data_IF_154916968311
#
_entry.id   IF_154916968311
#
_cell.length_a   1.000
_cell.length_b   1.000
_cell.length_c   1.000
_cell.angle_alpha   90.00
_cell.angle_beta   90.00
_cell.angle_gamma   90.00
#
_symmetry.space_group_name_H-M   'P 1'
#
loop_
_entity.id
_entity.type
_entity.pdbx_description
1 polymer ?
#
# COMPACT_ATOMS: atom_id res chain seq x y z
N UNK A 1 -16.96 -10.25 49.21
CA UNK A 1 -17.41 -10.26 48.31
C UNK A 1 -18.42 -11.46 47.28
N UNK A 2 -19.00 -11.99 47.32
CA UNK A 2 -19.16 -13.21 46.41
C UNK A 2 -20.09 -13.06 45.39
N UNK A 3 -18.84 -13.51 44.36
CA UNK A 3 -19.70 -13.74 42.73
C UNK A 3 -20.18 -14.45 42.57
N UNK A 4 -21.70 -14.83 42.25
CA UNK A 4 -22.57 -15.54 42.25
C UNK A 4 -22.79 -16.51 40.88
N UNK A 5 -22.46 -18.24 41.09
CA UNK A 5 -21.89 -18.87 40.23
C UNK A 5 -23.45 -18.99 38.82
N UNK A 6 -24.61 -18.54 39.17
CA UNK A 6 -25.50 -18.14 38.32
C UNK A 6 -25.66 -17.21 37.05
N UNK A 7 -24.43 -16.45 37.11
CA UNK A 7 -25.02 -15.81 35.90
C UNK A 7 -23.55 -15.87 35.11
N UNK A 8 -22.98 -16.60 35.43
CA UNK A 8 -21.83 -17.38 34.22
C UNK A 8 -22.65 -18.72 33.48
N UNK A 9 -23.85 -18.93 33.63
CA UNK A 9 -24.38 -20.15 33.46
C UNK A 9 -25.51 -19.67 31.85
N UNK A 10 -25.69 -18.20 32.13
CA UNK A 10 -26.94 -17.89 31.02
C UNK A 10 -25.95 -16.89 29.72
N UNK A 11 -24.48 -16.28 29.59
CA UNK A 11 -23.73 -16.34 28.27
C UNK A 11 -23.62 -17.52 27.92
N UNK A 12 -23.26 -18.51 28.02
CA UNK A 12 -22.81 -19.95 26.63
C UNK A 12 -24.41 -20.61 26.88
N UNK A 13 -25.77 -20.32 26.54
CA UNK A 13 -27.10 -20.41 25.98
C UNK A 13 -27.18 -19.91 25.02
N UNK A 14 -26.96 -18.34 24.46
CA UNK A 14 -27.04 -17.51 24.12
C UNK A 14 -26.61 -17.07 22.89
N UNK A 15 -25.49 -18.47 22.32
CA UNK A 15 -24.71 -18.40 21.42
C UNK A 15 -25.21 -19.45 20.16
N UNK A 16 -26.51 -20.31 20.58
CA UNK A 16 -26.79 -21.46 19.78
C UNK A 16 -28.19 -20.79 19.07
N UNK A 17 -28.85 -19.58 18.88
CA UNK A 17 -29.57 -19.56 18.14
C UNK A 17 -29.73 -18.16 17.20
N UNK A 18 -28.04 -17.99 16.52
CA UNK A 18 -28.21 -17.03 15.29
C UNK A 18 -29.23 -17.90 14.50
N UNK A 19 -30.37 -16.98 14.01
CA UNK A 19 -31.17 -17.18 13.02
C UNK A 19 -30.29 -17.41 11.32
N UNK A 20 -30.70 -19.09 11.21
CA UNK A 20 -30.31 -19.40 9.90
C UNK A 20 -30.48 -18.32 9.29
N UNK A 21 -29.83 -16.98 8.31
CA UNK A 21 -29.79 -16.18 7.33
C UNK A 21 -30.49 -17.05 6.34
N UNK A 22 -31.99 -16.17 6.28
CA UNK A 22 -32.33 -16.14 5.13
C UNK A 22 -31.57 -16.48 3.56
N UNK A 23 -31.04 -17.29 3.05
CA UNK A 23 -30.33 -17.29 1.75
C UNK A 23 -31.37 -16.26 0.63
N UNK A 24 -31.17 -15.08 0.60
CA UNK A 24 -31.33 -14.37 -0.55
C UNK A 24 -31.25 -14.71 -1.60
N UNK A 25 -32.01 -15.38 -2.26
CA UNK A 25 -32.48 -15.71 -3.66
C UNK A 25 -32.27 -14.05 -3.80
N UNK A 26 -30.92 -13.83 -4.34
CA UNK A 26 -30.72 -12.84 -5.81
C UNK A 26 -31.33 -13.15 -6.63
N UNK A 27 -33.01 -13.01 -6.54
CA UNK A 27 -33.50 -12.72 -7.92
C UNK A 27 -32.60 -12.25 -9.07
N UNK A 28 -31.65 -12.75 -9.75
CA UNK A 28 -31.47 -11.76 -10.94
C UNK A 28 -32.05 -10.85 -11.95
N UNK A 29 -32.36 -9.45 -11.15
CA UNK A 29 -32.79 -8.86 -12.12
C UNK A 29 -31.63 -8.37 -13.13
N UNK A 30 -32.42 -9.02 -14.35
CA UNK A 30 -32.20 -8.41 -15.74
C UNK A 30 -32.21 -7.05 -15.90
N UNK A 31 -30.60 -6.63 -15.22
CA UNK A 31 -30.44 -4.87 -15.46
C UNK A 31 -30.63 -5.10 -17.36
N UNK A 32 -31.33 -4.28 -18.02
CA UNK A 32 -31.75 -4.37 -19.00
C UNK A 32 -30.29 -3.40 -19.33
N UNK A 33 -29.00 -4.30 -20.67
CA UNK A 33 -28.15 -3.74 -20.65
C UNK A 33 -28.32 -2.45 -21.62
N UNK A 34 -27.79 -1.08 -21.38
CA UNK A 34 -27.97 0.03 -21.64
C UNK A 34 -27.69 -0.19 -23.39
N UNK A 35 -28.26 0.21 -24.29
CA UNK A 35 -28.11 0.60 -26.14
C UNK A 35 -26.45 0.93 -25.96
N UNK A 36 -25.53 0.61 -26.64
CA UNK A 36 -24.70 1.03 -26.40
C UNK A 36 -24.43 2.27 -27.62
N UNK A 37 -24.34 3.11 -26.13
CA UNK A 37 -24.14 4.80 -26.26
C UNK A 37 -22.76 4.79 -27.65
N UNK A 38 -23.38 5.57 -28.97
CA UNK A 38 -22.62 5.37 -29.96
C UNK A 38 -22.19 6.97 -29.55
N UNK A 39 -20.50 7.19 -29.11
CA UNK A 39 -20.41 8.15 -29.06
C UNK A 39 -20.54 9.23 -30.28
N UNK A 40 -20.78 10.51 -29.79
CA UNK A 40 -20.92 11.65 -30.80
C UNK A 40 -19.68 11.34 -31.19
N UNK A 41 -19.58 11.49 -33.03
CA UNK A 41 -18.88 11.51 -33.98
C UNK A 41 -18.41 12.78 -33.72
N UNK A 42 -17.14 12.91 -33.40
CA UNK A 42 -16.17 13.84 -32.96
C UNK A 42 -16.14 14.94 -33.87
N UNK A 43 -16.80 15.94 -33.72
CA UNK A 43 -16.12 17.29 -35.04
C UNK A 43 -14.89 16.86 -35.87
N UNK A 44 -14.90 17.44 -36.97
CA UNK A 44 -13.05 17.81 -37.26
C UNK A 44 -12.43 18.53 -36.63
N UNK A 45 -11.83 18.10 -36.04
CA UNK A 45 -10.53 19.30 -35.00
C UNK A 45 -10.52 20.19 -35.79
N UNK A 46 -10.52 21.56 -35.23
CA UNK A 46 -10.20 22.70 -35.95
C UNK A 46 -8.34 22.69 -36.34
N UNK A 47 -8.19 22.28 -37.97
CA UNK A 47 -6.62 22.53 -38.06
C UNK A 47 -5.68 23.50 -38.00
N UNK A 48 -5.39 23.55 -36.71
CA UNK A 48 -4.03 23.92 -36.04
C UNK A 48 -3.09 24.41 -36.86
N UNK A 49 -3.43 26.15 -37.29
CA UNK A 49 -2.29 26.85 -37.62
C UNK A 49 -1.18 26.65 -37.03
N UNK A 50 0.33 26.32 -38.02
CA UNK A 50 1.36 26.23 -37.16
C UNK A 50 1.76 27.57 -36.69
N UNK A 51 2.51 27.24 -35.91
CA UNK A 51 3.05 28.24 -35.05
C UNK A 51 4.38 28.94 -35.79
N UNK A 52 4.10 30.50 -35.74
CA UNK A 52 5.33 31.22 -36.44
C UNK A 52 6.27 31.18 -36.12
N UNK A 53 7.72 31.14 -36.91
CA UNK A 53 9.05 30.90 -36.34
C UNK A 53 9.45 32.00 -35.70
N UNK A 54 9.22 32.36 -34.43
CA UNK A 54 10.21 33.37 -33.53
C UNK A 54 11.46 33.21 -33.77
N UNK A 55 12.43 34.26 -34.49
CA UNK A 55 13.67 34.40 -34.66
C UNK A 55 14.26 35.01 -33.70
N UNK A 56 14.97 34.08 -33.12
CA UNK A 56 16.31 33.85 -32.41
C UNK A 56 16.85 34.73 -30.61
N UNK A 57 16.25 34.42 -30.09
CA UNK A 57 16.77 35.20 -28.71
C UNK A 57 17.94 34.19 -28.44
N UNK A 58 19.06 35.15 -28.79
CA UNK A 58 20.95 34.29 -28.13
C UNK A 58 20.48 34.63 -26.46
N UNK A 59 20.46 33.33 -25.82
CA UNK A 59 20.77 33.14 -24.38
C UNK A 59 22.42 32.98 -24.25
N UNK A 60 23.00 33.93 -23.27
CA UNK A 60 24.25 34.40 -23.05
C UNK A 60 24.30 32.99 -21.94
N UNK A 61 25.54 32.36 -22.48
CA UNK A 61 26.44 31.72 -21.09
C UNK A 61 26.13 31.06 -19.72
N UNK A 62 25.36 29.34 -20.73
CA UNK A 62 25.17 28.63 -19.04
C UNK A 62 26.95 28.32 -18.77
N UNK A 63 26.80 28.38 -17.52
CA UNK A 63 28.18 28.16 -17.06
C UNK A 63 28.39 26.88 -16.84
N UNK A 64 29.39 26.07 -16.92
CA UNK A 64 30.26 24.96 -17.36
C UNK A 64 29.65 23.63 -16.13
N UNK A 65 29.04 22.84 -16.01
CA UNK A 65 28.49 21.89 -15.12
C UNK A 65 30.26 21.28 -14.39
N UNK A 66 30.13 21.36 -12.94
CA UNK A 66 30.60 21.21 -11.88
C UNK A 66 31.14 19.16 -12.36
N UNK A 67 32.53 18.81 -12.19
CA UNK A 67 32.79 18.01 -12.66
C UNK A 67 32.51 17.00 -11.47
N UNK A 68 32.25 15.54 -12.12
CA UNK A 68 31.33 15.12 -11.10
C UNK A 68 31.72 14.54 -9.98
N UNK A 69 31.47 14.32 -8.61
CA UNK A 69 31.99 13.85 -7.31
C UNK A 69 32.45 12.53 -7.53
N UNK A 70 33.54 11.83 -7.20
CA UNK A 70 33.87 10.79 -7.10
C UNK A 70 33.16 10.15 -5.75
N UNK A 71 32.15 9.36 -6.38
CA UNK A 71 31.53 8.45 -5.09
C UNK A 71 32.82 7.34 -4.36
N UNK A 72 32.67 7.79 -2.98
CA UNK A 72 33.78 6.87 -2.10
C UNK A 72 33.25 5.51 -2.14
N UNK A 73 34.30 4.81 -2.10
CA UNK A 73 33.95 3.46 -2.17
C UNK A 73 33.41 3.03 -0.85
N UNK A 74 31.90 1.89 -1.09
CA UNK A 74 31.51 1.56 0.32
C UNK A 74 32.79 1.03 1.36
N UNK A 75 32.31 1.01 2.59
CA UNK A 75 33.12 0.14 3.14
C UNK A 75 33.17 -1.22 3.80
N UNK A 76 34.26 -1.95 3.80
CA UNK A 76 34.14 -3.33 3.94
C UNK A 76 33.21 -4.23 4.77
N UNK A 77 32.21 -5.00 3.91
CA UNK A 77 31.08 -5.59 4.80
C UNK A 77 31.90 -6.45 6.02
N UNK A 78 31.36 -5.87 7.29
CA UNK A 78 31.49 -6.93 8.52
C UNK A 78 31.08 -8.45 7.84
N UNK A 79 32.14 -9.58 8.08
CA UNK A 79 31.38 -10.95 8.18
C UNK A 79 30.74 -10.90 9.29
N UNK A 80 29.07 -11.10 9.57
CA UNK A 80 28.76 -11.69 10.71
C UNK A 80 29.13 -12.65 11.06
N UNK A 81 29.53 -13.64 12.46
CA UNK A 81 29.50 -14.40 13.20
C UNK A 81 28.91 -15.64 12.55
N UNK A 82 29.24 -17.40 12.33
CA UNK A 82 28.32 -18.31 12.47
C UNK A 82 27.67 -18.24 13.55
N UNK A 83 26.24 -18.88 12.77
CA UNK A 83 25.28 -19.18 14.61
C UNK A 83 25.82 -20.28 14.87
N UNK A 84 25.02 -20.85 16.42
CA UNK A 84 25.39 -21.71 17.35
C UNK A 84 25.04 -23.14 16.84
N UNK A 85 26.13 -23.66 16.90
CA UNK A 85 25.36 -25.46 16.80
C UNK A 85 24.37 -25.94 17.59
N UNK A 86 23.45 -25.95 17.64
CA UNK A 86 22.27 -26.68 18.24
C UNK A 86 22.71 -28.10 18.84
N UNK A 87 22.57 -28.55 20.09
CA UNK A 87 22.79 -30.01 20.16
C UNK A 87 21.65 -30.42 20.35
N UNK A 88 21.13 -31.78 19.51
CA UNK A 88 19.69 -32.12 19.51
C UNK A 88 19.64 -32.93 21.48
N UNK A 89 18.08 -33.08 21.18
CA UNK A 89 18.06 -33.57 22.32
C UNK A 89 17.93 -35.17 22.45
N UNK A 90 17.91 -35.80 23.76
CA UNK A 90 18.43 -37.36 23.48
C UNK A 90 17.10 -37.96 23.74
N UNK A 91 16.99 -39.48 23.71
CA UNK A 91 16.14 -40.11 24.39
C UNK A 91 14.81 -40.62 23.83
N UNK A 92 14.74 -41.66 23.55
CA UNK A 92 13.47 -41.85 23.30
C UNK A 92 12.16 -42.06 24.59
N UNK A 93 11.68 -41.30 24.57
CA UNK A 93 10.29 -40.99 25.40
C UNK A 93 9.23 -42.35 24.94
N UNK A 94 8.90 -42.74 25.86
CA UNK A 94 7.50 -43.39 25.15
C UNK A 94 6.34 -43.29 25.60
N UNK A 95 5.69 -42.48 24.81
CA UNK A 95 4.57 -41.93 24.31
C UNK A 95 3.76 -42.70 24.56
N UNK A 96 2.66 -42.95 25.49
CA UNK A 96 1.37 -43.42 25.51
C UNK A 96 0.51 -43.31 24.29
N UNK A 97 0.13 -44.64 23.10
CA UNK A 97 -0.96 -44.40 23.04
C UNK A 97 -1.78 -44.21 23.54
N UNK A 98 -2.36 -42.95 22.86
CA UNK A 98 -3.97 -42.11 22.95
C UNK A 98 -5.04 -43.48 22.65
N UNK A 99 -5.78 -44.33 23.39
CA UNK A 99 -7.06 -44.99 22.73
C UNK A 99 -7.54 -44.14 21.97
N UNK A 100 -9.05 -44.93 21.39
CA UNK A 100 -9.43 -44.94 19.55
C UNK A 100 -10.01 -43.18 19.67
N UNK A 101 -10.99 -42.82 21.06
CA UNK A 101 -11.62 -41.84 20.98
C UNK A 101 -10.22 -40.52 21.23
N UNK A 102 -9.07 -40.32 22.09
CA UNK A 102 -7.69 -39.48 22.23
C UNK A 102 -7.38 -39.69 20.62
N UNK A 103 -7.45 -40.66 19.97
CA UNK A 103 -7.04 -40.51 18.57
C UNK A 103 -7.36 -38.98 17.69
N UNK A 104 -8.81 -39.27 17.88
CA UNK A 104 -9.89 -38.18 16.94
C UNK A 104 -10.02 -36.81 17.76
N UNK A 105 -9.70 -36.91 18.95
CA UNK A 105 -9.81 -35.99 19.52
C UNK A 105 -8.61 -35.38 19.37
N UNK A 106 -7.27 -35.91 18.70
CA UNK A 106 -5.81 -34.95 18.41
C UNK A 106 -5.85 -34.84 17.61
N UNK A 107 -6.77 -35.82 16.20
CA UNK A 107 -7.10 -35.28 14.61
C UNK A 107 -7.55 -33.98 14.86
N UNK A 108 -8.56 -33.87 15.59
CA UNK A 108 -9.44 -33.24 15.40
C UNK A 108 -8.95 -31.37 15.64
N UNK A 109 -7.82 -32.00 17.35
CA UNK A 109 -6.85 -30.84 17.61
C UNK A 109 -6.26 -30.06 16.39
N UNK A 110 -5.53 -30.89 15.92
CA UNK A 110 -4.44 -30.59 14.61
C UNK A 110 -5.07 -29.75 13.29
N UNK A 111 -6.49 -30.72 12.83
CA UNK A 111 -7.17 -29.80 11.96
C UNK A 111 -7.73 -28.19 12.52
N UNK A 112 -8.06 -28.37 13.57
CA UNK A 112 -8.50 -26.64 14.43
C UNK A 112 -7.03 -25.71 14.50
N UNK A 113 -5.94 -26.45 15.02
CA UNK A 113 -4.80 -25.14 15.35
C UNK A 113 -4.16 -25.49 13.65
N UNK A 114 -4.01 -25.97 12.59
CA UNK A 114 -4.03 -25.66 11.35
C UNK A 114 -4.93 -25.03 10.44
N UNK A 115 -6.09 -25.24 10.56
CA UNK A 115 -6.87 -23.84 10.22
C UNK A 115 -7.03 -22.65 10.93
N UNK A 116 -6.92 -23.04 12.34
CA UNK A 116 -7.63 -21.40 13.35
C UNK A 116 -6.38 -20.96 14.31
N UNK A 117 -5.59 -21.94 14.33
CA UNK A 117 -4.25 -20.75 15.39
C UNK A 117 -3.34 -20.97 14.68
N UNK A 118 -2.41 -21.32 13.41
CA UNK A 118 -1.46 -21.79 12.25
C UNK A 118 -0.17 -21.47 13.30
N UNK A 119 0.66 -22.55 14.10
CA UNK A 119 1.43 -22.13 14.61
C UNK A 119 2.35 -21.26 13.99
N UNK A 120 2.79 -19.80 14.44
CA UNK A 120 3.76 -18.76 13.72
C UNK A 120 4.87 -19.50 13.20
N UNK A 121 5.59 -20.28 14.14
CA UNK A 121 6.75 -21.21 14.55
C UNK A 121 7.21 -21.99 13.37
N UNK A 122 5.82 -22.36 12.25
CA UNK A 122 5.71 -24.01 11.45
C UNK A 122 5.59 -23.37 9.71
N UNK A 123 5.54 -21.86 10.13
CA UNK A 123 5.45 -21.31 8.51
C UNK A 123 6.35 -20.25 8.82
N UNK A 124 7.14 -20.93 7.91
CA UNK A 124 8.58 -20.03 6.97
C UNK A 124 7.88 -18.77 6.75
N UNK A 125 6.83 -18.93 6.08
CA UNK A 125 6.23 -17.45 5.45
C UNK A 125 4.75 -16.94 6.36
N UNK A 126 4.77 -15.66 6.05
CA UNK A 126 3.56 -15.31 6.66
C UNK A 126 2.55 -15.66 6.01
N UNK A 127 1.21 -15.67 6.89
CA UNK A 127 0.13 -16.56 5.97
C UNK A 127 -0.20 -15.64 5.16
N UNK A 128 -0.78 -16.32 4.18
CA UNK A 128 -1.60 -15.64 2.92
C UNK A 128 -2.66 -14.03 2.61
N UNK A 129 -3.43 -14.18 4.18
CA UNK A 129 -3.85 -13.53 4.59
C UNK A 129 -3.55 -12.02 5.33
N UNK A 130 -2.42 -12.44 6.22
CA UNK A 130 -1.71 -10.88 6.69
C UNK A 130 -0.77 -9.99 5.43
N UNK A 131 -0.28 -10.95 4.20
CA UNK A 131 0.29 -10.31 3.19
C UNK A 131 -0.55 -9.76 2.35
N UNK A 132 -1.82 -10.13 2.01
CA UNK A 132 -3.04 -9.35 1.90
C UNK A 132 -3.74 -8.01 2.46
N UNK A 133 -3.39 -8.32 3.49
CA UNK A 133 -3.84 -7.59 4.19
C UNK A 133 -2.91 -6.17 4.56
N UNK A 134 -1.37 -6.49 4.56
CA UNK A 134 -0.27 -5.12 3.92
C UNK A 134 -0.46 -4.73 2.65
N UNK A 135 -1.36 -5.69 1.92
CA UNK A 135 -0.93 -5.12 0.16
C UNK A 135 -2.43 -4.10 0.64
N UNK A 136 -3.58 -4.22 0.93
CA UNK A 136 -4.60 -3.12 1.17
C UNK A 136 -4.25 -2.39 2.11
N UNK A 137 -3.29 -1.96 3.52
CA UNK A 137 -2.78 -1.16 3.94
C UNK A 137 -1.76 -0.39 3.40
N UNK A 138 -1.20 -0.61 2.35
CA UNK A 138 -0.27 -0.31 1.52
C UNK A 138 -0.79 1.22 0.73
N UNK A 139 -1.97 -0.04 -0.11
CA UNK A 139 -2.62 0.85 -1.50
C UNK A 139 -3.96 1.99 -0.78
N UNK A 140 -4.55 1.74 0.39
CA UNK A 140 -5.07 2.93 1.14
C UNK A 140 -4.18 4.36 2.35
N UNK A 141 -3.29 3.60 1.85
CA UNK A 141 -2.24 4.54 2.29
C UNK A 141 -1.85 5.31 1.20
N UNK A 142 -0.98 4.95 -0.07
CA UNK A 142 -1.10 5.90 -1.40
C UNK A 142 -1.94 5.98 -1.78
N UNK A 143 -3.49 5.46 -1.62
CA UNK A 143 -4.67 6.06 -1.99
C UNK A 143 -5.19 7.57 -0.87
N UNK A 144 -4.74 7.57 -0.01
CA UNK A 144 -4.99 8.83 1.30
C UNK A 144 -4.09 10.11 0.60
N UNK A 145 -2.76 9.75 0.58
CA UNK A 145 -1.86 10.98 -0.09
C UNK A 145 -2.60 11.46 -1.40
N UNK A 146 -2.54 10.88 -2.53
CA UNK A 146 -3.44 11.65 -3.74
C UNK A 146 -4.69 12.56 -3.38
N UNK A 147 -5.30 11.63 -2.44
CA UNK A 147 -6.64 12.69 -1.81
C UNK A 147 -6.28 14.13 -1.08
N UNK A 148 -5.02 14.11 -1.44
CA UNK A 148 -4.76 15.18 -0.58
C UNK A 148 -3.39 15.95 -1.61
N UNK A 149 -3.19 15.57 -2.57
CA UNK A 149 -2.27 16.26 -3.67
C UNK A 149 -3.53 17.02 -4.82
N UNK A 150 -2.86 18.44 -5.22
CA UNK A 150 -3.45 18.82 -5.85
C UNK A 150 -2.53 18.86 -7.00
N UNK A 151 -3.12 18.07 -8.11
CA UNK A 151 -2.68 18.08 -9.79
C UNK A 151 -2.05 19.05 -10.54
N UNK A 152 -1.38 19.41 -11.39
CA UNK A 152 -1.55 20.17 -12.59
C UNK A 152 -2.84 20.45 -13.01
N UNK A 153 -3.61 19.65 -13.35
CA UNK A 153 -4.61 19.86 -14.03
C UNK A 153 -5.61 20.18 -13.38
N UNK A 154 -5.49 20.39 -11.71
CA UNK A 154 -6.55 21.49 -10.67
C UNK A 154 -6.03 22.64 -11.06
N UNK A 155 -4.95 23.43 -11.92
CA UNK A 155 -4.49 24.86 -11.77
C UNK A 155 -4.89 24.89 -13.29
N UNK A 156 -5.26 26.35 -13.85
CA UNK A 156 -5.20 26.55 -15.55
C UNK A 156 -3.75 26.82 -15.87
N UNK A 157 -3.89 25.88 -17.10
CA UNK A 157 -2.56 26.04 -17.58
C UNK A 157 -1.46 26.71 -17.89
N UNK A 158 -0.38 27.14 -17.08
CA UNK A 158 0.79 27.91 -16.67
C UNK A 158 0.23 29.09 -15.90
N UNK A 159 -0.52 28.74 -14.95
CA UNK A 159 -1.09 30.25 -14.25
C UNK A 159 -0.82 29.24 -12.73
N UNK A 160 -1.01 30.29 -11.94
CA UNK A 160 -0.99 29.80 -10.16
C UNK A 160 -2.32 29.70 -9.60
N UNK A 161 -3.45 30.20 -10.63
CA UNK A 161 -4.79 30.05 -9.98
C UNK A 161 -5.74 28.88 -10.62
N UNK A 162 -6.57 28.39 -9.26
CA UNK A 162 -7.38 27.01 -9.38
C UNK A 162 -8.01 27.23 -10.13
N UNK A 163 -8.67 25.99 -11.48
CA UNK A 163 -9.92 25.67 -11.96
C UNK A 163 -10.94 25.31 -11.06
N UNK A 164 -12.21 25.59 -11.46
CA UNK A 164 -13.43 24.87 -10.66
C UNK A 164 -13.40 23.94 -9.97
N UNK A 165 -12.98 22.78 -10.62
CA UNK A 165 -12.87 21.37 -10.62
C UNK A 165 -11.45 21.05 -9.05
N UNK A 166 -10.58 22.02 -9.34
CA UNK A 166 -9.30 22.27 -8.43
C UNK A 166 -9.65 23.03 -6.93
N UNK A 167 -10.69 24.10 -6.83
CA UNK A 167 -11.03 24.65 -6.12
C UNK A 167 -12.52 23.96 -5.58
N UNK A 168 -12.64 22.84 -5.86
CA UNK A 168 -13.76 21.84 -5.51
C UNK A 168 -13.04 20.52 -4.09
N UNK A 169 -11.99 20.21 -5.58
CA UNK A 169 -11.08 19.48 -4.73
C UNK A 169 -10.44 19.84 -3.09
N UNK A 170 -9.38 21.34 -3.47
CA UNK A 170 -9.08 22.23 -2.19
C UNK A 170 -9.74 22.01 -1.12
N UNK A 171 -11.33 22.45 -1.56
CA UNK A 171 -12.45 22.47 -0.30
C UNK A 171 -12.58 21.14 0.58
N UNK A 172 -12.61 19.87 -0.33
CA UNK A 172 -12.81 19.08 0.73
C UNK A 172 -11.51 18.63 0.95
N UNK A 173 -10.36 19.01 0.21
CA UNK A 173 -8.94 18.37 1.29
C UNK A 173 -8.91 19.07 2.58
N UNK A 174 -9.41 20.57 2.75
CA UNK A 174 -9.52 21.11 3.87
C UNK A 174 -10.89 20.30 5.03
N UNK A 175 -11.67 19.80 4.71
CA UNK A 175 -12.96 19.89 5.52
C UNK A 175 -12.19 18.37 6.09
N UNK A 176 -11.57 17.62 5.53
CA UNK A 176 -10.65 16.38 6.19
C UNK A 176 -9.38 16.83 6.69
N UNK A 177 -8.76 17.79 6.40
CA UNK A 177 -7.65 18.03 6.68
C UNK A 177 -7.39 17.83 8.70
N UNK A 178 -8.25 18.58 9.21
CA UNK A 178 -7.88 18.18 10.67
C UNK A 178 -7.95 16.62 10.96
N UNK A 179 -8.01 15.90 10.69
CA UNK A 179 -7.96 14.22 10.57
C UNK A 179 -6.61 13.55 10.11
N UNK A 180 -6.68 14.39 9.22
CA UNK A 180 -4.99 14.23 8.60
C UNK A 180 -3.71 14.54 8.84
N UNK A 181 -2.62 13.94 9.64
CA UNK A 181 -1.49 14.69 10.19
C UNK A 181 -0.28 14.76 9.13
N UNK A 182 -0.54 14.16 7.61
CA UNK A 182 0.44 14.60 6.53
C UNK A 182 0.02 15.88 6.12
N UNK A 183 1.00 15.75 4.82
CA UNK A 183 1.57 17.06 4.06
C UNK A 183 0.91 17.64 2.84
N UNK A 184 0.11 18.55 2.40
CA UNK A 184 -0.54 18.46 1.11
C UNK A 184 0.34 18.88 0.41
N UNK A 185 0.11 17.96 -0.87
CA UNK A 185 1.32 18.19 -1.85
C UNK A 185 0.73 18.88 -3.18
N UNK A 186 1.72 19.73 -3.60
CA UNK A 186 1.29 20.41 -5.38
C UNK A 186 2.30 20.05 -5.88
N UNK A 187 1.64 19.28 -7.02
CA UNK A 187 2.44 18.72 -8.35
C UNK A 187 3.10 19.78 -8.76
N UNK A 188 4.75 20.13 -8.75
CA UNK A 188 5.76 20.41 -9.26
C UNK A 188 5.05 20.20 -11.34
N UNK A 189 5.52 21.76 -11.90
CA UNK A 189 5.61 21.12 -12.91
C UNK A 189 7.23 21.04 -13.71
N UNK A 190 7.79 20.41 -14.17
CA UNK A 190 9.15 20.05 -14.72
C UNK A 190 9.98 21.45 -15.34
N UNK A 191 9.03 21.90 -15.97
CA UNK A 191 9.34 22.69 -17.09
C UNK A 191 9.65 23.89 -16.84
N UNK A 192 9.03 24.15 -15.43
CA UNK A 192 8.72 25.59 -14.66
C UNK A 192 8.52 25.42 -13.26
N UNK A 193 9.13 25.43 -13.02
CA UNK A 193 9.35 24.90 -11.46
C UNK A 193 9.70 26.32 -10.64
N UNK A 194 9.54 27.54 -11.24
CA UNK A 194 9.32 28.82 -10.13
C UNK A 194 7.54 29.02 -10.05
N UNK A 195 6.95 28.54 -11.02
CA UNK A 195 5.53 28.26 -11.36
C UNK A 195 4.84 27.12 -9.92
N UNK A 196 5.57 26.86 -9.35
CA UNK A 196 5.02 25.68 -8.43
C UNK A 196 4.90 26.46 -6.92
N UNK A 197 6.20 27.23 -6.75
CA UNK A 197 5.87 27.84 -5.49
C UNK A 197 4.81 29.09 -5.33
N UNK A 198 5.16 29.56 -6.92
CA UNK A 198 3.53 30.72 -6.69
C UNK A 198 2.12 30.07 -6.57
N UNK A 199 2.11 28.53 -7.11
CA UNK A 199 0.53 28.07 -6.72
C UNK A 199 0.79 27.68 -5.40
N UNK A 200 1.88 27.19 -4.92
CA UNK A 200 2.00 27.29 -3.20
C UNK A 200 1.54 28.23 -2.39
N UNK A 201 2.13 29.38 -2.64
CA UNK A 201 1.84 30.59 -2.24
C UNK A 201 0.09 31.61 -2.92
N UNK A 202 -0.39 30.96 -3.33
CA UNK A 202 -1.49 31.10 -3.70
C UNK A 202 -2.36 30.51 -3.12
N UNK A 203 -2.58 28.76 -3.27
CA UNK A 203 -3.33 28.24 -2.31
C UNK A 203 -3.24 28.68 -0.91
N UNK A 204 -1.89 28.83 -0.39
CA UNK A 204 -2.09 29.60 1.03
C UNK A 204 -3.11 30.38 1.13
N UNK A 205 -2.46 31.99 0.64
CA UNK A 205 -3.77 32.77 0.15
C UNK A 205 -5.05 32.75 0.03
N UNK A 206 -5.14 31.48 -0.75
CA UNK A 206 -7.04 31.50 -1.02
C UNK A 206 -7.37 30.45 0.42
N UNK A 207 -6.55 29.79 0.81
CA UNK A 207 -7.28 28.63 2.04
C UNK A 207 -7.34 30.00 3.62
N UNK A 208 -6.39 31.14 3.33
CA UNK A 208 -6.67 32.08 4.56
C UNK A 208 -7.86 33.21 4.36
N UNK A 209 -8.10 33.34 2.93
CA UNK A 209 -9.11 33.80 2.63
C UNK A 209 -10.63 33.30 3.03
N UNK A 210 -10.72 31.89 2.75
CA UNK A 210 -11.48 30.94 3.85
C UNK A 210 -11.86 30.67 5.04
N UNK A 211 -10.58 31.66 5.92
CA UNK A 211 -10.86 31.69 7.06
C UNK A 211 -10.38 30.53 7.70
N UNK A 212 -9.61 29.74 7.10
CA UNK A 212 -8.87 28.49 7.54
C UNK A 212 -7.63 28.21 7.19
N UNK A 213 -6.66 28.54 8.45
CA UNK A 213 -4.93 28.16 8.67
C UNK A 213 -4.31 27.07 8.23
N UNK A 214 -3.20 26.89 7.38
CA UNK A 214 -2.59 26.03 7.28
C UNK A 214 -1.41 26.39 7.34
N UNK A 215 -0.89 25.17 8.41
CA UNK A 215 0.93 25.61 8.41
C UNK A 215 1.66 26.20 7.26
N UNK A 216 2.51 26.40 6.48
CA UNK A 216 3.38 26.70 5.37
C UNK A 216 4.49 25.35 5.47
N UNK A 217 4.50 24.58 6.61
CA UNK A 217 5.61 23.54 6.22
C UNK A 217 4.33 22.29 6.29
N UNK A 218 2.87 22.48 6.10
CA UNK A 218 2.12 21.19 5.63
C UNK A 218 2.23 21.36 4.49
N UNK A 219 2.16 22.62 3.45
CA UNK A 219 1.97 22.75 1.78
C UNK A 219 3.79 22.18 1.33
N UNK A 220 3.72 21.38 0.55
CA UNK A 220 5.00 21.03 0.15
C UNK A 220 4.76 20.98 -1.56
N UNK A 221 5.42 21.71 -2.04
CA UNK A 221 6.16 20.96 -3.62
C UNK A 221 6.63 20.12 -3.88
N UNK A 222 6.29 19.37 -4.70
CA UNK A 222 6.92 17.68 -5.34
C UNK A 222 6.55 17.44 -6.54
N UNK A 223 6.98 16.09 -6.87
CA UNK A 223 6.69 15.28 -7.68
C UNK A 223 5.32 14.78 -7.73
N UNK A 224 5.00 14.30 -8.40
CA UNK A 224 3.30 13.75 -8.60
C UNK A 224 3.86 12.44 -8.01
N UNK A 225 3.34 12.26 -6.33
CA UNK A 225 3.43 11.02 -5.35
C UNK A 225 3.02 9.50 -6.85
N UNK A 226 1.82 9.98 -7.61
CA UNK A 226 1.70 8.86 -8.80
C UNK A 226 2.21 9.32 -10.05
N UNK A 227 3.33 8.64 -10.70
CA UNK A 227 3.56 8.16 -11.25
C UNK A 227 3.01 7.47 -12.27
N UNK A 228 1.98 8.30 -13.49
CA UNK A 228 0.82 7.34 -13.83
C UNK A 228 1.39 6.26 -14.38
N UNK A 229 1.09 4.49 -13.79
CA UNK A 229 1.77 3.46 -13.92
C UNK A 229 2.83 3.54 -16.04
N UNK A 230 3.32 3.97 -16.04
CA UNK A 230 3.83 3.18 -16.96
C UNK A 230 4.88 2.03 -16.15
N UNK A 231 4.41 1.14 -16.26
CA UNK A 231 5.70 0.22 -16.05
C UNK A 231 6.26 -0.18 -14.86
N UNK A 232 6.57 1.11 -13.71
CA UNK A 232 7.33 1.40 -12.19
C UNK A 232 6.71 0.67 -11.56
N UNK A 233 5.33 0.45 -11.32
CA UNK A 233 4.87 -0.43 -9.86
C UNK A 233 4.79 -1.63 -10.05
N UNK A 234 5.55 -2.34 -10.87
CA UNK A 234 6.12 -3.91 -11.22
C UNK A 234 7.63 -3.45 -10.71
N UNK A 235 8.11 -2.66 -10.92
CA UNK A 235 9.78 -2.16 -10.36
C UNK A 235 10.02 -2.59 -8.94
N UNK A 236 8.44 -1.36 -8.13
CA UNK A 236 8.87 -1.32 -6.80
C UNK A 236 7.97 -2.61 -6.20
N UNK A 237 7.64 -3.47 -7.17
CA UNK A 237 6.94 -4.75 -5.82
C UNK A 237 7.60 -5.66 -6.66
N UNK A 238 8.46 -5.57 -7.23
CA UNK A 238 9.16 -6.74 -7.81
C UNK A 238 10.41 -6.57 -6.69
N UNK A 239 10.78 -5.50 -7.01
CA UNK A 239 11.88 -5.11 -6.07
C UNK A 239 11.72 -5.80 -4.40
N UNK A 240 10.65 -5.30 -3.99
CA UNK A 240 9.89 -5.92 -2.29
C UNK A 240 9.98 -7.88 -2.65
N UNK A 241 9.75 -8.22 -3.58
CA UNK A 241 8.97 -9.30 -4.01
C UNK A 241 10.75 -10.17 -4.05
N UNK A 242 11.18 -9.79 -4.52
CA UNK A 242 13.00 -10.33 -5.13
C UNK A 242 13.72 -9.84 -3.64
N UNK A 243 13.76 -8.49 -2.93
CA UNK A 243 14.87 -8.45 -1.75
C UNK A 243 14.08 -9.40 -0.60
N UNK A 244 12.70 -10.00 -0.47
CA UNK A 244 12.18 -10.76 0.24
C UNK A 244 12.72 -12.07 -0.68
N UNK A 245 12.81 -12.52 -1.31
CA UNK A 245 13.17 -14.01 -2.06
C UNK A 245 14.36 -14.33 -1.63
N UNK A 246 15.62 -12.84 -1.79
CA UNK A 246 16.89 -13.14 -1.07
C UNK A 246 17.15 -12.95 0.33
N UNK A 247 16.33 -12.02 1.14
CA UNK A 247 16.64 -12.39 2.28
C UNK A 247 15.91 -13.42 2.71
N UNK A 248 14.89 -14.30 2.27
CA UNK A 248 14.09 -15.44 3.05
C UNK A 248 15.58 -16.73 3.71
N UNK A 249 16.25 -16.57 2.61
CA UNK A 249 17.09 -17.74 2.94
C UNK A 249 18.05 -17.26 3.80
N UNK A 250 18.60 -16.15 4.26
CA UNK A 250 19.06 -15.48 5.54
C UNK A 250 18.55 -15.23 6.69
N UNK A 251 17.76 -15.32 6.33
CA UNK A 251 16.61 -15.02 7.69
C UNK A 251 15.69 -16.32 8.01
N UNK A 252 15.51 -17.61 6.81
CA UNK A 252 15.31 -18.71 7.20
C UNK A 252 15.80 -19.54 6.88
N UNK A 253 16.73 -19.85 7.69
CA UNK A 253 17.79 -21.10 7.14
C UNK A 253 16.92 -22.53 7.09
N UNK A 254 16.54 -22.96 6.16
CA UNK A 254 16.03 -24.33 6.07
C UNK A 254 17.55 -25.21 6.48
N UNK A 255 16.88 -25.71 7.58
CA UNK A 255 17.50 -26.48 7.90
C UNK A 255 17.39 -28.34 7.57
N UNK A 256 18.52 -28.72 6.79
CA UNK A 256 18.78 -29.81 5.55
C UNK A 256 18.17 -30.80 6.50
N UNK A 257 16.81 -31.07 6.41
CA UNK A 257 15.59 -32.33 7.30
C UNK A 257 16.83 -33.32 6.34
N UNK A 258 17.97 -33.89 7.49
CA UNK A 258 18.68 -35.29 6.95
C UNK A 258 17.86 -36.43 7.01
N UNK A 259 17.24 -36.69 5.82
CA UNK A 259 16.83 -38.12 5.81
C UNK A 259 15.24 -38.10 6.12
N UNK A 260 14.25 -37.70 5.04
CA UNK A 260 13.00 -38.42 4.80
C UNK A 260 13.75 -39.69 3.91
N UNK A 261 14.77 -40.90 4.75
CA UNK A 261 14.74 -41.92 3.86
C UNK A 261 13.53 -42.77 3.74
N UNK A 262 12.54 -42.34 2.07
CA UNK A 262 12.01 -43.01 1.67
C UNK A 262 12.24 -44.55 1.26
N UNK A 263 12.50 -45.31 2.28
CA UNK A 263 12.55 -46.88 2.31
C UNK A 263 11.32 -47.69 1.30
N UNK A 264 11.73 -48.07 0.49
CA UNK A 264 11.28 -48.89 -0.02
C UNK A 264 11.35 -50.18 0.81
N UNK A 265 9.63 -50.46 0.51
CA UNK A 265 8.46 -51.47 0.97
C UNK A 265 7.68 -51.91 -0.16
#
# INVERSE_FOLDING_TARGET
MRVDRRWLRAAVFAAAMAPAGAVGRARGQEIPIPPPVIPPQAAPAPAFAPPEAVPGAMIPGHPAPPPPAMVAPPPPAMVAPPPPTMVAPGGPVHVHQPGPIGRALHHAGFFIHDRMVGEPERFDEPPLGWSIGQNFSAQAARASQHRYTLYRSDFFAGTERLTPDGIRRLGRMMSYLPRWGGPVLIEEDPNRPGLAESRRLAVMELVASNGNAIDPGRLIVGGSPYLGGRGDLSETYEGILLDRSFRAPATYPLNPIPNADFGAN
#
